data_IF_626060810640
#
_entry.id   IF_626060810640
#
_cell.length_a   1.000
_cell.length_b   1.000
_cell.length_c   1.000
_cell.angle_alpha   90.00
_cell.angle_beta   90.00
_cell.angle_gamma   90.00
#
_symmetry.space_group_name_H-M   'P 1'
#
loop_
_entity.id
_entity.type
_entity.pdbx_description
1 polymer ?
#
# COMPACT_ATOMS: atom_id res chain seq x y z
N UNK A 1 -22.06 -2.67 47.16
CA UNK A 1 -21.18 -4.07 46.86
C UNK A 1 -20.05 -3.18 45.50
N UNK A 2 -18.87 -3.04 46.54
CA UNK A 2 -17.44 -2.15 45.99
C UNK A 2 -16.57 -3.28 45.34
N UNK A 3 -16.58 -3.57 44.39
CA UNK A 3 -15.30 -4.63 43.86
C UNK A 3 -14.31 -3.23 43.27
N UNK A 4 -13.36 -3.83 44.14
CA UNK A 4 -12.26 -2.84 44.64
C UNK A 4 -11.54 -2.55 43.33
N UNK A 5 -11.10 -1.36 42.86
CA UNK A 5 -9.60 -0.66 42.35
C UNK A 5 -8.39 -1.72 42.43
N UNK A 6 -8.25 -2.17 43.24
CA UNK A 6 -7.26 -2.66 43.70
C UNK A 6 -7.08 -4.15 42.47
N UNK A 7 -8.16 -5.10 41.99
CA UNK A 7 -8.36 -6.04 41.16
C UNK A 7 -7.80 -5.40 39.55
N UNK A 8 -8.31 -4.25 39.44
CA UNK A 8 -7.86 -3.60 38.11
C UNK A 8 -6.54 -3.68 38.23
N UNK A 9 -5.75 -3.19 38.79
CA UNK A 9 -4.45 -2.91 38.93
C UNK A 9 -3.62 -4.00 38.48
N UNK A 10 -3.83 -4.96 39.31
CA UNK A 10 -3.93 -6.63 39.30
C UNK A 10 -3.26 -7.07 37.55
N UNK A 11 -4.56 -7.04 36.64
CA UNK A 11 -5.11 -7.28 36.03
C UNK A 11 -3.86 -6.30 34.90
N UNK A 12 -4.00 -5.62 34.94
CA UNK A 12 -2.93 -4.42 34.27
C UNK A 12 -1.38 -4.87 34.01
N UNK A 13 -0.90 -5.19 34.85
CA UNK A 13 0.40 -5.57 35.87
C UNK A 13 0.93 -6.80 35.06
N UNK A 14 -0.85 -8.19 35.23
CA UNK A 14 -0.29 -9.35 34.57
C UNK A 14 -0.07 -9.19 32.92
N UNK A 15 -0.39 -8.58 32.06
CA UNK A 15 -0.75 -8.33 30.92
C UNK A 15 1.10 -7.24 30.61
N UNK A 16 1.15 -6.49 31.63
CA UNK A 16 2.66 -6.04 30.69
C UNK A 16 3.75 -6.87 30.98
N UNK A 17 3.86 -7.85 32.40
CA UNK A 17 4.63 -9.04 32.59
C UNK A 17 4.25 -10.10 30.91
N UNK A 18 3.36 -10.43 30.97
CA UNK A 18 3.01 -10.82 29.50
C UNK A 18 3.77 -10.33 28.30
N UNK A 19 3.36 -9.48 28.18
CA UNK A 19 4.53 -8.32 26.96
C UNK A 19 6.06 -8.43 27.37
N UNK A 20 6.32 -8.26 28.55
CA UNK A 20 7.75 -8.33 28.92
C UNK A 20 8.62 -9.66 28.44
N UNK A 21 7.96 -10.77 28.92
CA UNK A 21 8.00 -12.30 28.48
C UNK A 21 8.06 -12.51 27.01
N UNK A 22 7.09 -12.02 26.18
CA UNK A 22 6.81 -12.60 25.16
C UNK A 22 7.61 -11.62 23.97
N UNK A 23 8.65 -10.38 24.30
CA UNK A 23 9.80 -10.17 24.15
C UNK A 23 11.09 -10.91 24.10
N UNK A 24 11.06 -11.32 25.74
CA UNK A 24 12.36 -11.96 25.69
C UNK A 24 12.34 -13.49 25.11
N UNK A 25 10.93 -13.78 24.98
CA UNK A 25 11.24 -14.88 24.17
C UNK A 25 11.38 -14.65 22.55
N UNK A 26 11.65 -13.65 22.07
CA UNK A 26 11.17 -13.44 20.62
C UNK A 26 12.96 -12.57 20.59
N UNK A 27 13.38 -12.38 21.88
CA UNK A 27 14.91 -11.97 22.01
C UNK A 27 15.50 -13.44 21.61
N UNK A 28 15.36 -14.48 22.45
CA UNK A 28 15.82 -15.20 23.11
C UNK A 28 15.83 -16.79 21.60
N UNK A 29 14.90 -16.19 21.07
CA UNK A 29 14.97 -17.01 19.49
C UNK A 29 15.78 -16.79 18.38
N UNK A 30 16.67 -15.12 18.60
CA UNK A 30 17.30 -14.81 17.96
C UNK A 30 18.69 -14.96 17.91
N UNK A 31 19.09 -15.67 19.33
CA UNK A 31 20.65 -15.92 19.71
C UNK A 31 21.26 -17.25 19.19
N UNK A 32 20.07 -17.79 18.24
CA UNK A 32 20.59 -19.91 17.96
C UNK A 32 20.70 -19.95 16.93
N UNK A 33 20.98 -18.74 15.63
CA UNK A 33 20.62 -18.89 14.33
C UNK A 33 21.65 -18.02 13.54
N UNK A 34 23.14 -17.57 14.18
CA UNK A 34 23.87 -17.56 13.38
C UNK A 34 24.89 -18.00 12.18
N UNK A 35 24.00 -19.41 12.18
CA UNK A 35 25.03 -20.39 11.07
C UNK A 35 23.76 -20.50 9.65
N UNK A 36 23.60 -19.48 8.79
CA UNK A 36 22.79 -19.58 7.82
C UNK A 36 22.85 -18.41 6.99
N UNK A 37 24.21 -17.61 6.65
CA UNK A 37 24.21 -17.27 5.59
C UNK A 37 23.08 -17.28 4.55
N UNK A 38 22.10 -16.81 3.96
CA UNK A 38 21.55 -16.36 3.29
C UNK A 38 20.72 -15.39 3.37
N UNK A 39 21.42 -14.06 3.23
CA UNK A 39 20.41 -12.90 2.46
C UNK A 39 18.95 -12.92 2.38
N UNK A 40 18.63 -12.49 4.07
CA UNK A 40 16.90 -12.30 3.72
C UNK A 40 16.84 -10.88 2.91
N UNK A 41 16.37 -10.56 2.10
CA UNK A 41 16.17 -9.44 1.52
C UNK A 41 15.47 -8.55 2.31
N UNK A 42 16.06 -7.02 2.50
CA UNK A 42 15.54 -5.88 3.05
C UNK A 42 14.18 -6.05 2.53
N UNK A 43 13.72 -6.37 1.86
CA UNK A 43 12.14 -6.08 0.79
C UNK A 43 11.16 -7.11 1.96
N UNK A 44 11.94 -8.23 2.45
CA UNK A 44 10.84 -9.42 3.40
C UNK A 44 10.29 -8.88 4.23
N UNK A 45 10.90 -8.04 5.48
CA UNK A 45 9.94 -7.40 6.53
C UNK A 45 9.22 -6.23 5.64
N UNK A 46 9.19 -5.50 4.99
CA UNK A 46 7.96 -4.57 4.41
C UNK A 46 7.28 -5.36 3.49
N UNK A 47 7.14 -6.21 2.93
CA UNK A 47 5.82 -7.13 2.49
C UNK A 47 4.68 -7.48 3.49
N UNK A 48 5.78 -7.78 4.38
CA UNK A 48 4.95 -8.74 5.93
C UNK A 48 4.27 -7.48 6.52
N UNK A 49 4.72 -6.19 6.69
CA UNK A 49 4.43 -5.13 7.19
C UNK A 49 3.21 -4.38 6.25
N UNK A 50 3.51 -4.78 4.56
CA UNK A 50 1.94 -3.94 4.06
C UNK A 50 1.06 -4.71 3.94
N UNK A 51 1.62 -6.09 4.09
CA UNK A 51 0.31 -6.74 4.63
C UNK A 51 -1.12 -7.03 5.85
N UNK A 52 0.41 -6.82 6.82
CA UNK A 52 -0.36 -6.64 8.47
C UNK A 52 -1.28 -5.01 8.48
N UNK A 53 -0.70 -4.29 7.74
CA UNK A 53 -1.31 -2.86 7.34
C UNK A 53 -2.77 -3.16 6.94
N UNK A 54 -2.61 -3.77 5.66
CA UNK A 54 -4.01 -4.27 5.05
C UNK A 54 -4.85 -4.78 5.60
N UNK A 55 -4.58 -5.86 6.67
CA UNK A 55 -5.35 -6.96 8.03
C UNK A 55 -6.12 -5.66 8.66
N UNK A 56 -5.22 -4.81 9.39
CA UNK A 56 -5.32 -3.87 10.14
C UNK A 56 -6.58 -3.19 9.46
N UNK A 57 -6.40 -2.20 8.41
CA UNK A 57 -7.51 -1.74 7.78
C UNK A 57 -8.27 -2.08 7.45
N UNK A 58 -8.70 -3.51 7.01
CA UNK A 58 -10.04 -3.84 6.88
C UNK A 58 -10.59 -4.27 8.39
N UNK A 59 -9.91 -4.72 9.75
CA UNK A 59 -10.55 -4.61 10.47
C UNK A 59 -10.93 -3.82 11.37
N UNK A 60 -10.48 -2.33 11.26
CA UNK A 60 -10.71 -0.77 11.45
C UNK A 60 -11.95 -0.51 10.57
N UNK A 61 -11.84 -0.56 8.85
CA UNK A 61 -13.09 -0.53 8.52
C UNK A 61 -14.27 -1.20 8.71
N UNK A 62 -14.20 -2.10 8.92
CA UNK A 62 -15.50 -3.50 9.60
C UNK A 62 -16.29 -2.56 10.78
N UNK A 63 -15.05 -1.95 11.65
CA UNK A 63 -15.34 -1.09 13.14
C UNK A 63 -16.04 -0.19 12.68
N UNK A 64 -15.60 0.91 12.37
CA UNK A 64 -16.59 2.05 11.65
C UNK A 64 -17.87 2.17 11.10
N UNK A 65 -17.27 0.97 10.02
CA UNK A 65 -19.07 0.77 9.02
C UNK A 65 -19.86 -0.23 9.96
N UNK A 66 -19.58 -0.40 11.15
CA UNK A 66 -20.14 -1.73 12.04
C UNK A 66 -20.92 -2.74 11.00
N UNK A 67 -19.62 -3.30 10.27
CA UNK A 67 -19.86 -4.44 8.86
C UNK A 67 -19.26 -3.42 7.21
N UNK A 68 -19.79 -4.40 6.55
CA UNK A 68 -19.72 -3.96 5.08
C UNK A 68 -20.89 -4.29 4.46
N UNK A 69 -21.08 -2.99 3.59
CA UNK A 69 -22.67 -2.96 2.80
C UNK A 69 -22.65 -4.27 1.58
N UNK A 70 -23.59 -4.70 1.42
CA UNK A 70 -23.75 -5.23 -0.07
C UNK A 70 -23.29 -5.00 -1.10
N UNK A 71 -22.40 -6.00 -1.78
CA UNK A 71 -21.39 -5.80 -2.85
C UNK A 71 -20.02 -5.52 -2.24
N UNK A 72 -19.63 -5.00 -1.08
CA UNK A 72 -18.08 -5.14 -0.96
C UNK A 72 -18.20 -5.79 0.20
N UNK A 73 -19.34 -7.01 0.49
CA UNK A 73 -18.40 -8.10 1.99
C UNK A 73 -17.68 -8.90 1.05
N UNK A 74 -18.16 -9.66 0.17
CA UNK A 74 -17.09 -10.19 -0.44
C UNK A 74 -16.02 -10.03 -0.88
N UNK A 75 -15.73 -8.96 -1.45
CA UNK A 75 -14.27 -8.37 -1.36
C UNK A 75 -13.58 -8.37 -0.15
N UNK A 76 -14.13 -7.73 0.94
CA UNK A 76 -13.82 -7.49 2.09
C UNK A 76 -13.53 -8.53 2.47
N UNK A 77 -14.11 -9.86 2.43
CA UNK A 77 -13.64 -11.22 2.92
C UNK A 77 -12.26 -11.77 1.98
N UNK A 78 -12.25 -11.38 0.83
CA UNK A 78 -11.32 -11.98 -0.21
C UNK A 78 -10.19 -10.86 0.33
N UNK A 79 -10.31 -10.18 0.19
CA UNK A 79 -8.77 -8.90 1.18
C UNK A 79 -8.33 -9.60 2.10
N UNK A 80 -9.35 -9.69 2.84
CA UNK A 80 -8.65 -10.28 4.35
C UNK A 80 -8.26 -11.65 4.50
N UNK A 81 -8.82 -12.23 3.94
CA UNK A 81 -8.41 -13.97 3.55
C UNK A 81 -7.06 -13.93 2.76
N UNK A 82 -6.87 -13.25 2.15
CA UNK A 82 -5.77 -12.48 0.68
C UNK A 82 -4.41 -12.53 1.72
N UNK A 83 -4.48 -11.57 2.92
CA UNK A 83 -3.80 -10.60 3.53
C UNK A 83 -3.15 -11.65 4.52
N UNK A 84 -3.96 -12.83 5.69
CA UNK A 84 -3.97 -13.98 6.07
C UNK A 84 -2.76 -14.38 5.72
N UNK A 85 -3.66 -15.32 4.21
CA UNK A 85 -2.64 -16.17 3.76
C UNK A 85 -1.14 -15.86 3.20
N UNK A 86 -0.86 -14.93 2.95
CA UNK A 86 -0.07 -14.26 2.66
C UNK A 86 1.36 -13.85 3.20
N UNK A 87 0.60 -13.72 5.06
CA UNK A 87 1.27 -13.85 6.43
C UNK A 87 1.32 -15.69 6.66
N UNK A 88 0.75 -15.92 6.05
CA UNK A 88 1.11 -17.59 6.15
C UNK A 88 0.35 -18.56 7.35
N UNK A 89 -1.06 -17.47 7.17
CA UNK A 89 -1.99 -18.63 8.49
C UNK A 89 -2.73 -19.34 7.32
N UNK A 90 -3.55 -20.75 7.70
CA UNK A 90 -4.10 -21.64 7.26
C UNK A 90 -5.53 -21.29 6.56
N UNK A 91 -6.13 -21.87 5.88
CA UNK A 91 -7.82 -21.56 6.03
C UNK A 91 -8.61 -21.72 7.41
N UNK A 92 -8.26 -22.28 8.06
CA UNK A 92 -8.90 -22.83 9.64
C UNK A 92 -8.64 -21.69 9.94
N UNK A 93 -7.45 -21.09 10.48
CA UNK A 93 -7.14 -20.30 10.70
C UNK A 93 -8.08 -18.77 10.58
N UNK A 94 -8.08 -18.33 9.09
CA UNK A 94 -8.57 -17.46 7.99
C UNK A 94 -9.97 -17.60 8.70
N UNK A 95 -10.78 -18.36 8.72
CA UNK A 95 -12.54 -18.44 8.60
C UNK A 95 -12.13 -18.08 10.48
N UNK A 96 -11.51 -18.72 11.26
CA UNK A 96 -11.54 -18.38 12.84
C UNK A 96 -11.36 -16.56 12.81
N UNK A 97 -9.99 -16.15 12.28
CA UNK A 97 -10.09 -14.81 12.14
C UNK A 97 -10.92 -14.08 11.58
N UNK A 98 -11.40 -14.29 10.67
CA UNK A 98 -12.45 -13.81 9.72
C UNK A 98 -13.88 -13.48 10.25
N UNK A 99 -14.28 -14.81 11.19
CA UNK A 99 -15.48 -15.22 11.95
C UNK A 99 -15.84 -13.91 12.45
N UNK A 100 -15.55 -12.89 13.38
CA UNK A 100 -15.90 -11.94 13.76
C UNK A 100 -16.55 -10.48 12.91
N UNK A 101 -16.00 -10.54 11.61
CA UNK A 101 -15.87 -9.65 10.31
C UNK A 101 -17.39 -9.97 9.63
N UNK A 102 -17.39 -11.10 9.50
CA UNK A 102 -18.81 -11.95 8.88
C UNK A 102 -20.01 -11.95 9.83
N UNK A 103 -19.84 -12.15 11.00
CA UNK A 103 -20.96 -12.05 11.98
C UNK A 103 -21.42 -10.59 12.22
N UNK A 104 -20.67 -9.29 11.76
CA UNK A 104 -21.36 -8.15 11.39
C UNK A 104 -21.85 -7.73 10.66
N UNK A 105 -21.55 -8.55 9.43
CA UNK A 105 -21.87 -9.10 7.95
C UNK A 105 -23.76 -9.32 7.67
N UNK A 106 -23.72 -10.59 9.20
CA UNK A 106 -24.94 -11.21 8.25
C UNK A 106 -26.29 -11.14 9.40
N UNK A 107 -25.81 -9.94 10.39
CA UNK A 107 -26.95 -9.02 10.63
C UNK A 107 -27.68 -8.22 9.59
N UNK A 108 -27.49 -7.83 8.54
CA UNK A 108 -27.59 -6.99 7.39
C UNK A 108 -29.10 -7.68 6.81
N UNK A 109 -29.51 -7.22 6.20
CA UNK A 109 -31.10 -7.69 5.70
C UNK A 109 -30.55 -8.86 4.22
N UNK A 110 -29.97 -8.51 3.70
CA UNK A 110 -29.47 -9.26 2.63
C UNK A 110 -28.16 -9.92 2.95
N UNK A 111 -28.60 -11.28 3.44
CA UNK A 111 -27.18 -11.90 4.18
C UNK A 111 -25.92 -12.66 3.37
N UNK A 112 -25.23 -12.06 3.61
CA UNK A 112 -23.97 -12.90 3.34
C UNK A 112 -23.89 -14.25 3.99
N UNK A 113 -23.96 -15.09 2.70
CA UNK A 113 -23.80 -16.81 3.45
C UNK A 113 -22.66 -17.66 3.68
N UNK A 114 -22.75 -18.56 4.63
CA UNK A 114 -21.50 -19.19 4.37
C UNK A 114 -20.91 -20.04 3.45
N UNK A 115 -21.43 -20.01 2.32
CA UNK A 115 -20.96 -20.60 1.10
C UNK A 115 -20.62 -19.43 0.84
N UNK A 116 -21.11 -17.97 -0.14
CA UNK A 116 -20.01 -17.22 0.08
C UNK A 116 -18.89 -16.48 0.70
N UNK A 117 -18.71 -17.10 2.07
CA UNK A 117 -17.68 -16.38 3.22
C UNK A 117 -17.02 -17.93 2.62
N UNK A 118 -17.09 -19.39 2.58
CA UNK A 118 -15.98 -20.11 2.17
C UNK A 118 -15.64 -20.02 0.81
N UNK A 119 -16.21 -19.67 -0.15
CA UNK A 119 -15.90 -19.51 -1.14
C UNK A 119 -14.70 -17.95 -1.43
N UNK A 120 -15.08 -16.99 -0.76
CA UNK A 120 -13.85 -15.91 -0.47
C UNK A 120 -12.87 -16.32 -0.22
N UNK A 121 -12.77 -16.85 1.03
CA UNK A 121 -11.40 -17.47 1.50
C UNK A 121 -10.59 -18.42 0.41
N UNK A 122 -11.48 -19.27 -0.14
CA UNK A 122 -10.82 -20.42 -0.95
C UNK A 122 -10.00 -19.49 -2.05
N UNK A 123 -10.91 -18.08 -2.88
CA UNK A 123 -10.69 -17.62 -3.77
C UNK A 123 -9.33 -16.41 -3.65
N UNK A 124 -8.99 -16.45 -2.45
CA UNK A 124 -8.14 -15.64 -2.17
C UNK A 124 -6.42 -16.45 -2.40
N UNK A 125 -6.34 -17.56 -2.61
CA UNK A 125 -5.19 -18.26 -3.60
C UNK A 125 -5.48 -18.11 -5.06
N UNK A 126 -6.06 -17.44 -5.25
CA UNK A 126 -5.96 -17.01 -6.54
C UNK A 126 -5.26 -15.67 -6.72
N UNK A 127 -5.69 -14.44 -4.94
CA UNK A 127 -4.56 -13.38 -5.98
C UNK A 127 -3.28 -13.54 -4.96
N UNK A 128 -2.85 -14.23 -4.98
CA UNK A 128 -1.33 -15.83 -4.35
C UNK A 128 -0.73 -15.54 -5.63
N UNK A 129 -0.10 -14.93 -6.32
CA UNK A 129 0.92 -15.46 -7.86
C UNK A 129 0.68 -14.69 -8.89
N UNK A 130 2.05 -14.69 -9.83
CA UNK A 130 2.13 -13.67 -10.39
C UNK A 130 1.39 -13.26 -11.73
N UNK A 131 -0.09 -13.70 -11.95
CA UNK A 131 -0.97 -13.25 -12.34
C UNK A 131 -1.53 -12.28 -11.89
N UNK A 132 -1.63 -11.39 -10.68
CA UNK A 132 -1.18 -10.66 -9.89
C UNK A 132 0.40 -10.06 -9.28
N UNK A 133 1.12 -10.03 -10.40
CA UNK A 133 2.74 -9.91 -10.02
C UNK A 133 3.15 -8.49 -9.33
N UNK A 134 2.13 -7.55 -8.98
CA UNK A 134 2.13 -6.97 -7.92
C UNK A 134 1.19 -6.45 -6.73
N UNK A 135 0.59 -7.97 -6.59
CA UNK A 135 -0.27 -8.09 -5.25
C UNK A 135 -1.50 -7.14 -5.27
N UNK A 136 -2.68 -7.34 -4.34
CA UNK A 136 -3.86 -6.55 -4.27
C UNK A 136 -3.23 -4.85 -3.81
N UNK A 137 -3.31 -4.22 -4.62
CA UNK A 137 -3.01 -2.63 -4.74
C UNK A 137 -4.07 -1.79 -3.70
N UNK A 138 -3.57 -1.08 -3.22
CA UNK A 138 -4.23 -0.08 -2.42
C UNK A 138 -5.46 0.69 -3.12
N UNK A 139 -5.28 0.88 -4.32
CA UNK A 139 -6.45 1.49 -5.44
C UNK A 139 -7.37 0.87 -5.48
N UNK A 140 -7.25 -0.92 -6.15
CA UNK A 140 -8.03 -1.74 -5.87
C UNK A 140 -8.86 -2.09 -4.51
N UNK A 141 -8.04 -1.84 -3.31
CA UNK A 141 -8.80 -2.16 -1.75
C UNK A 141 -9.81 -0.97 -2.00
N UNK A 142 -9.47 0.60 -2.61
CA UNK A 142 -10.13 1.76 -2.42
C UNK A 142 -11.34 1.23 -3.28
N UNK A 143 -11.15 0.94 -4.25
CA UNK A 143 -12.30 1.06 -5.37
C UNK A 143 -13.00 -0.51 -4.57
N UNK A 144 -12.91 -2.07 -4.41
CA UNK A 144 -14.02 -2.68 -4.04
C UNK A 144 -14.78 -2.39 -2.97
N UNK A 145 -13.62 -1.76 -1.73
CA UNK A 145 -14.47 -1.67 -0.30
C UNK A 145 -14.76 0.02 -0.38
N UNK A 146 -14.89 0.42 -1.64
CA UNK A 146 -15.30 2.43 -1.74
C UNK A 146 -14.80 3.12 -0.31
N UNK A 147 -13.36 3.40 -0.53
CA UNK A 147 -12.99 3.49 0.66
C UNK A 147 -13.03 5.17 0.35
N UNK A 148 -13.44 5.76 1.68
CA UNK A 148 -13.88 7.68 1.17
C UNK A 148 -12.39 8.09 1.77
N UNK A 149 -12.17 9.61 1.27
CA UNK A 149 -11.09 9.82 1.66
C UNK A 149 -10.97 10.36 3.02
N UNK A 150 -11.75 10.16 4.45
CA UNK A 150 -11.56 10.03 5.99
C UNK A 150 -11.29 9.19 6.32
N UNK A 151 -12.18 8.15 5.82
CA UNK A 151 -11.27 6.58 6.25
C UNK A 151 -9.97 6.03 5.47
N UNK A 152 -9.73 6.67 4.18
CA UNK A 152 -8.15 6.40 4.08
C UNK A 152 -6.82 7.35 5.24
N UNK A 153 -7.49 7.76 5.93
CA UNK A 153 -6.54 8.63 6.36
C UNK A 153 -6.48 7.77 7.73
N UNK A 154 -7.87 7.59 8.42
CA UNK A 154 -7.60 6.79 9.38
C UNK A 154 -7.23 5.34 9.30
N UNK A 155 -7.43 4.86 8.31
CA UNK A 155 -6.51 3.30 7.72
C UNK A 155 -5.20 3.54 7.26
N UNK A 156 -4.97 4.42 7.10
CA UNK A 156 -3.87 4.70 6.14
C UNK A 156 -3.68 3.58 4.81
N UNK A 157 -4.88 3.77 4.41
CA UNK A 157 -4.72 3.31 2.78
C UNK A 157 -4.98 4.20 2.03
N UNK A 158 -3.45 4.95 1.47
CA UNK A 158 -3.50 5.95 0.36
C UNK A 158 -3.32 5.50 -0.25
N UNK A 159 -3.49 6.04 -1.66
CA UNK A 159 -3.26 5.11 -3.06
C UNK A 159 -1.78 5.60 -2.99
N UNK A 160 -0.79 4.92 -3.56
CA UNK A 160 0.52 5.63 -3.69
C UNK A 160 0.06 6.98 -4.81
N UNK A 161 0.64 7.75 -4.82
CA UNK A 161 1.12 8.65 -5.57
C UNK A 161 1.69 8.58 -6.24
N UNK A 162 1.68 8.28 -7.60
CA UNK A 162 2.77 7.78 -8.93
C UNK A 162 3.68 8.60 -8.11
N UNK A 163 5.05 8.00 -7.82
CA UNK A 163 6.05 8.72 -7.80
C UNK A 163 6.48 8.74 -9.28
N UNK A 164 6.77 10.50 -9.97
CA UNK A 164 6.83 10.73 -11.32
C UNK A 164 8.14 9.55 -11.55
N UNK A 165 7.73 8.83 -12.48
CA UNK A 165 8.63 7.81 -13.63
C UNK A 165 10.31 9.23 -13.96
N UNK A 166 11.43 8.55 -14.23
CA UNK A 166 12.63 9.14 -14.42
C UNK A 166 12.03 10.30 -15.88
N UNK A 167 11.12 9.47 -16.35
CA UNK A 167 10.57 9.91 -17.83
C UNK A 167 9.88 11.37 -17.58
N UNK A 168 9.08 11.21 -16.74
CA UNK A 168 8.01 12.34 -16.35
C UNK A 168 8.75 13.54 -15.23
N UNK A 169 9.99 13.03 -15.02
CA UNK A 169 10.95 14.07 -14.20
C UNK A 169 11.70 14.89 -15.30
N UNK A 170 11.74 14.16 -16.45
CA UNK A 170 13.01 15.01 -17.61
C UNK A 170 11.67 15.70 -18.37
N UNK A 171 10.33 15.36 -18.57
CA UNK A 171 9.62 15.83 -19.00
C UNK A 171 9.01 17.31 -18.40
N UNK A 172 8.87 16.96 -17.47
CA UNK A 172 8.27 18.37 -16.62
C UNK A 172 9.75 19.25 -16.25
N UNK A 173 10.75 18.61 -16.07
CA UNK A 173 11.90 19.87 -16.81
C UNK A 173 11.87 20.20 -17.56
N UNK A 174 11.91 19.83 -18.85
CA UNK A 174 12.10 20.11 -20.04
C UNK A 174 10.80 21.03 -20.33
N UNK A 175 9.80 20.45 -19.95
CA UNK A 175 8.85 22.19 -19.73
C UNK A 175 8.98 23.58 -19.25
N UNK A 176 9.78 23.15 -18.08
CA UNK A 176 10.20 24.14 -17.54
C UNK A 176 11.32 25.12 -17.74
N UNK A 177 11.98 24.38 -18.61
CA UNK A 177 12.98 24.72 -19.05
C UNK A 177 13.15 25.45 -20.52
N UNK A 178 11.56 24.83 -20.76
CA UNK A 178 11.25 25.69 -22.23
C UNK A 178 10.78 26.95 -21.61
N UNK A 179 9.64 26.77 -20.80
CA UNK A 179 9.08 28.79 -20.29
C UNK A 179 10.02 29.40 -20.16
N UNK A 180 11.77 29.00 -19.05
CA UNK A 180 12.92 29.97 -18.86
C UNK A 180 13.31 30.52 -20.04
N UNK A 181 13.39 29.63 -21.19
CA UNK A 181 14.03 30.22 -22.50
C UNK A 181 12.87 31.79 -23.18
N UNK A 182 11.65 31.25 -23.10
CA UNK A 182 10.54 32.14 -23.56
C UNK A 182 11.08 33.14 -22.59
N UNK A 183 11.38 33.18 -21.48
CA UNK A 183 11.17 34.26 -20.06
C UNK A 183 12.28 35.20 -20.30
N UNK A 184 13.24 34.43 -20.63
CA UNK A 184 15.07 35.17 -20.67
C UNK A 184 15.82 34.42 -21.92
N UNK A 185 15.14 35.04 -23.11
CA UNK A 185 15.56 34.56 -24.14
C UNK A 185 17.47 35.20 -24.60
N UNK A 186 18.15 34.33 -24.54
CA UNK A 186 19.83 34.34 -25.02
C UNK A 186 20.72 33.72 -23.83
N UNK A 187 19.48 33.69 -22.55
CA UNK A 187 20.42 33.25 -21.19
C UNK A 187 20.85 31.98 -21.85
N UNK A 188 22.42 31.66 -21.19
CA UNK A 188 23.31 31.01 -21.51
C UNK A 188 22.75 29.58 -20.75
N UNK A 189 23.31 27.97 -21.03
CA UNK A 189 22.78 26.94 -20.37
C UNK A 189 23.52 27.08 -19.04
N UNK A 190 24.07 27.07 -18.73
CA UNK A 190 24.81 27.73 -16.99
C UNK A 190 23.98 28.70 -16.55
N UNK A 191 23.58 29.48 -16.66
CA UNK A 191 22.36 30.52 -15.92
C UNK A 191 21.10 29.42 -15.74
N UNK A 192 20.37 29.03 -16.75
CA UNK A 192 19.72 27.85 -17.08
C UNK A 192 19.65 27.26 -15.86
N UNK A 193 20.81 26.13 -15.88
CA UNK A 193 20.94 25.29 -15.07
C UNK A 193 20.97 26.09 -13.50
N UNK A 194 21.37 26.92 -12.88
CA UNK A 194 21.37 27.34 -12.03
C UNK A 194 20.27 27.79 -11.81
N UNK A 195 19.20 28.33 -12.49
CA UNK A 195 17.93 28.47 -12.51
C UNK A 195 16.89 27.51 -11.41
N UNK A 196 17.44 26.10 -12.64
CA UNK A 196 16.49 24.73 -12.55
C UNK A 196 17.34 24.13 -11.32
N UNK A 197 18.24 24.54 -10.56
CA UNK A 197 18.85 23.52 -9.83
C UNK A 197 19.20 22.53 -10.36
N UNK A 198 19.79 22.39 -11.56
CA UNK A 198 20.34 21.52 -12.14
C UNK A 198 22.18 21.37 -12.74
N UNK A 199 22.17 20.43 -13.44
CA UNK A 199 23.90 20.20 -13.64
C UNK A 199 23.67 21.03 -15.32
N UNK A 200 24.59 21.80 -15.61
CA UNK A 200 24.96 22.17 -16.84
C UNK A 200 24.51 21.49 -18.05
N UNK A 201 25.36 20.16 -17.96
CA UNK A 201 25.66 19.07 -18.76
C UNK A 201 24.17 18.38 -19.42
N UNK A 202 23.00 18.30 -17.97
CA UNK A 202 22.14 18.14 -18.20
C UNK A 202 21.04 18.62 -18.97
N UNK A 203 21.24 20.46 -18.67
CA UNK A 203 20.55 21.49 -19.27
C UNK A 203 20.67 21.40 -20.57
N UNK A 204 22.19 21.41 -20.83
CA UNK A 204 22.56 21.32 -22.88
C UNK A 204 22.12 20.49 -23.10
N UNK A 205 22.16 18.93 -22.47
CA UNK A 205 21.63 17.74 -23.11
C UNK A 205 19.65 17.68 -23.45
N UNK A 206 19.11 18.51 -22.26
CA UNK A 206 17.99 18.89 -22.49
C UNK A 206 17.65 19.92 -23.64
N UNK A 207 18.15 21.13 -23.99
CA UNK A 207 18.08 21.98 -24.88
C UNK A 207 18.10 21.23 -26.23
N UNK A 208 19.58 20.65 -26.12
CA UNK A 208 19.59 19.73 -27.68
C UNK A 208 17.96 18.56 -28.13
N UNK A 209 17.37 18.46 -27.00
CA UNK A 209 16.26 17.60 -27.12
C UNK A 209 14.86 18.49 -27.55
N UNK A 210 15.03 19.52 -26.75
CA UNK A 210 13.72 20.66 -27.07
C UNK A 210 14.16 20.80 -28.36
N UNK A 211 14.89 21.25 -28.81
CA UNK A 211 15.46 21.86 -30.48
C UNK A 211 15.36 20.55 -31.13
N UNK A 212 15.86 19.34 -31.10
CA UNK A 212 15.22 18.37 -31.89
C UNK A 212 14.17 18.50 -32.19
N UNK A 213 13.37 18.14 -30.61
CA UNK A 213 11.37 18.09 -31.16
C UNK A 213 10.75 19.46 -32.05
N UNK A 214 11.36 20.19 -31.79
CA UNK A 214 11.00 21.50 -32.04
C UNK A 214 11.29 21.79 -34.30
N UNK A 215 12.67 21.03 -34.58
CA UNK A 215 12.86 20.67 -35.84
C UNK A 215 12.07 19.78 -36.37
N UNK A 216 11.49 18.48 -35.66
CA UNK A 216 10.70 17.43 -36.36
C UNK A 216 9.45 18.04 -36.26
N UNK A 217 8.80 18.96 -35.14
CA UNK A 217 7.65 19.29 -36.08
C UNK A 217 7.50 20.12 -36.44
N UNK A 218 8.02 20.73 -37.55
CA UNK A 218 7.94 21.84 -38.44
C UNK A 218 8.86 21.26 -39.75
N UNK A 219 8.64 19.86 -40.10
CA UNK A 219 8.66 19.50 -41.38
C UNK A 219 7.41 19.09 -42.12
N UNK A 220 7.50 20.50 -43.38
CA UNK A 220 6.53 20.30 -44.17
C UNK A 220 5.83 18.98 -44.31
N UNK A 221 4.56 18.57 -44.04
CA UNK A 221 3.41 17.68 -44.37
C UNK A 221 4.05 17.33 -46.00
N UNK A 222 4.36 16.47 -46.00
CA UNK A 222 4.74 15.95 -47.38
C UNK A 222 2.79 15.71 -48.67
N UNK A 223 3.26 16.76 -49.39
CA UNK A 223 2.05 17.45 -50.17
C UNK A 223 1.61 16.24 -51.24
N UNK A 224 0.78 15.76 -51.02
CA UNK A 224 0.18 14.07 -51.43
C UNK A 224 -0.16 14.93 -52.98
#
# INVERSE_FOLDING_TARGET
MTYGIREFASILEIRREERRSEKRRASASNHGNAIRDRSVPKRANGWKARWNRVRRAIEQLSELRSGFKEGQRHHAILAYATALKTLGYSDHQIAAWAEPIFAKMSQSPNRFSRNEFAAAIRSADCCRGDRFSSGLRYTTLIEWLQITPQEQEITGIVPRTKTPSCADKIKARRQKLAELQRQFPGASARRLAKMLGASAPTVTSDLRAIAGEAFLSQAPEAVS
#
